data_IF_740293132879
#
_entry.id   IF_740293132879
#
_cell.length_a   1.000
_cell.length_b   1.000
_cell.length_c   1.000
_cell.angle_alpha   90.00
_cell.angle_beta   90.00
_cell.angle_gamma   90.00
#
_symmetry.space_group_name_H-M   'P 1'
#
loop_
_entity.id
_entity.type
_entity.pdbx_description
1 polymer ?
#
# COMPACT_ATOMS: atom_id res chain seq x y z
N UNK A 1 5.48 9.80 13.50
CA UNK A 1 6.80 8.97 12.82
C UNK A 1 5.98 8.15 11.88
N UNK A 2 6.21 7.81 10.59
CA UNK A 2 5.79 6.83 9.69
C UNK A 2 6.91 5.24 9.85
N UNK A 3 6.55 3.91 9.25
CA UNK A 3 7.23 3.12 9.75
C UNK A 3 7.88 2.87 8.12
N UNK A 4 8.61 2.82 8.05
CA UNK A 4 10.13 2.71 7.04
C UNK A 4 9.88 2.08 5.98
N UNK A 5 9.37 0.51 6.49
CA UNK A 5 8.88 -0.05 5.38
C UNK A 5 7.83 -1.52 5.96
N UNK A 6 7.07 -1.92 5.15
CA UNK A 6 5.59 -2.50 5.58
C UNK A 6 6.25 -3.95 4.83
N UNK A 7 6.25 -4.99 5.57
CA UNK A 7 6.74 -6.31 5.69
C UNK A 7 5.48 -7.23 5.05
N UNK A 8 6.02 -7.75 4.71
CA UNK A 8 5.00 -8.69 3.84
C UNK A 8 5.27 -10.63 3.89
N UNK A 9 4.27 -11.32 4.48
CA UNK A 9 4.13 -12.09 4.79
C UNK A 9 3.52 -13.53 3.51
N UNK A 10 3.85 -14.85 4.15
CA UNK A 10 3.23 -15.79 2.70
C UNK A 10 1.84 -16.30 2.49
N UNK A 11 1.12 -15.90 4.00
CA UNK A 11 -0.02 -15.84 3.22
C UNK A 11 -1.05 -15.36 2.39
N UNK A 12 -0.25 -14.09 1.89
CA UNK A 12 -0.89 -13.52 1.04
C UNK A 12 -0.86 -14.18 -0.34
N UNK A 13 0.01 -15.14 -0.69
CA UNK A 13 0.88 -15.58 -1.82
C UNK A 13 -0.29 -17.18 -1.98
N UNK A 14 -0.66 -17.44 -0.44
CA UNK A 14 -1.73 -18.42 -0.47
C UNK A 14 -3.27 -17.90 -0.95
N UNK A 15 -3.85 -17.13 -1.09
CA UNK A 15 -4.78 -16.13 -1.15
C UNK A 15 -4.55 -16.07 -2.72
N UNK A 16 -3.90 -15.49 -3.81
CA UNK A 16 -3.36 -15.08 -4.63
C UNK A 16 -3.76 -16.43 -5.69
N UNK A 17 -2.31 -17.38 -5.15
CA UNK A 17 -2.98 -18.85 -5.60
C UNK A 17 -4.20 -19.53 -5.54
N UNK A 18 -4.94 -19.06 -4.82
CA UNK A 18 -6.32 -19.75 -4.45
C UNK A 18 -7.46 -19.27 -5.57
N UNK A 19 -7.26 -17.65 -5.79
CA UNK A 19 -7.68 -17.15 -7.00
C UNK A 19 -7.71 -17.40 -8.73
N UNK A 20 -6.48 -18.34 -8.80
CA UNK A 20 -6.40 -18.98 -9.58
C UNK A 20 -6.17 -17.33 -10.98
N UNK A 21 -5.72 -16.83 -10.80
CA UNK A 21 -5.42 -15.41 -11.33
C UNK A 21 -6.36 -14.37 -11.46
N UNK A 22 -7.85 -14.67 -11.31
CA UNK A 22 -9.28 -14.48 -11.21
C UNK A 22 -9.73 -13.31 -10.49
N UNK A 23 -8.18 -11.72 -10.30
CA UNK A 23 -8.60 -11.08 -9.10
C UNK A 23 -8.01 -10.24 -9.79
N UNK A 24 -8.59 -8.75 -9.02
CA UNK A 24 -7.61 -7.35 -9.32
C UNK A 24 -7.16 -6.87 -7.82
N UNK A 25 -5.82 -7.10 -8.47
CA UNK A 25 -5.21 -6.25 -6.64
C UNK A 25 -5.34 -4.39 -6.63
N UNK A 26 -5.80 -3.82 -6.05
CA UNK A 26 -5.44 -2.64 -5.50
C UNK A 26 -4.84 -2.52 -3.83
N UNK A 27 -4.12 -1.81 -4.12
CA UNK A 27 -3.13 -1.42 -3.06
C UNK A 27 -4.01 -0.39 -2.28
N UNK A 28 -3.83 -0.22 -1.16
CA UNK A 28 -4.86 0.87 0.38
C UNK A 28 -3.67 1.15 1.17
N UNK A 29 -3.80 2.28 0.78
CA UNK A 29 -2.34 2.57 2.44
C UNK A 29 -3.24 3.71 3.30
N UNK A 30 -3.53 3.34 4.12
CA UNK A 30 -4.58 4.96 4.70
C UNK A 30 -3.44 5.28 6.26
N UNK A 31 -3.39 6.85 5.46
CA UNK A 31 -2.70 7.51 6.64
C UNK A 31 -3.55 8.63 7.08
N UNK A 32 -3.35 8.45 8.71
CA UNK A 32 -3.92 9.08 9.79
C UNK A 32 -3.11 10.03 10.00
N UNK A 33 -4.10 11.78 10.11
CA UNK A 33 -3.19 12.88 10.36
C UNK A 33 -3.89 13.13 11.87
N UNK A 34 -2.80 13.03 12.82
CA UNK A 34 -3.77 13.73 14.29
C UNK A 34 -3.36 15.05 14.56
N UNK A 35 -2.37 16.13 14.05
CA UNK A 35 -2.02 17.38 14.33
C UNK A 35 -1.85 18.41 13.40
N UNK A 36 -2.54 17.96 12.18
CA UNK A 36 -2.12 19.04 11.38
C UNK A 36 -2.90 19.83 11.07
N UNK A 37 -4.59 19.20 11.71
CA UNK A 37 -6.29 19.69 11.57
C UNK A 37 -6.46 19.45 13.10
N UNK A 38 -8.15 20.67 13.28
CA UNK A 38 -8.45 20.58 14.56
C UNK A 38 -9.61 19.33 14.78
N UNK A 39 -9.30 18.20 13.35
CA UNK A 39 -9.67 16.98 13.80
C UNK A 39 -9.22 16.03 12.99
N UNK A 40 -9.11 15.05 13.40
CA UNK A 40 -8.03 14.00 13.18
C UNK A 40 -8.76 13.48 11.24
N UNK A 41 -7.81 13.58 10.46
CA UNK A 41 -8.47 12.66 9.51
C UNK A 41 -7.79 11.75 8.41
N UNK A 42 -8.22 10.22 8.23
CA UNK A 42 -7.55 9.84 7.90
C UNK A 42 -8.23 9.98 6.28
N UNK A 43 -6.87 9.77 5.36
CA UNK A 43 -6.82 9.64 3.94
C UNK A 43 -6.00 8.17 3.22
N UNK A 44 -6.94 7.66 2.55
CA UNK A 44 -6.50 6.66 1.63
C UNK A 44 -6.04 6.66 0.37
N UNK A 45 -5.33 6.32 0.28
CA UNK A 45 -4.31 6.49 -1.07
C UNK A 45 -4.24 4.90 -1.91
N UNK A 46 -5.30 4.79 -2.97
CA UNK A 46 -5.32 3.50 -3.81
C UNK A 46 -4.36 3.57 -5.02
N UNK A 47 -3.96 2.14 -5.06
CA UNK A 47 -3.14 2.22 -6.22
C UNK A 47 -3.85 0.55 -7.01
N UNK A 48 -4.15 0.67 -8.21
CA UNK A 48 -4.33 -0.28 -9.29
C UNK A 48 -2.86 -0.96 -9.40
N UNK A 49 -2.70 -2.01 -9.16
CA UNK A 49 -1.60 -3.20 -9.17
C UNK A 49 -2.18 -4.33 -10.11
N UNK A 50 -1.00 -4.32 -11.13
CA UNK A 50 -1.49 -5.40 -12.03
C UNK A 50 -0.50 -6.08 -12.49
N UNK A 51 -0.10 -7.60 -12.11
CA UNK A 51 1.31 -8.22 -12.57
C UNK A 51 1.15 -9.12 -13.88
N UNK A 52 2.36 -8.73 -14.62
CA UNK A 52 2.23 -9.26 -16.12
C UNK A 52 2.44 -10.57 -16.29
N UNK A 53 3.17 -11.33 -15.36
CA UNK A 53 3.08 -12.89 -15.32
C UNK A 53 3.12 -13.41 -14.44
N UNK A 54 4.14 -13.34 -13.08
CA UNK A 54 4.52 -14.06 -12.35
C UNK A 54 4.42 -13.04 -10.74
N UNK A 55 3.74 -13.37 -9.82
CA UNK A 55 3.88 -12.33 -8.44
C UNK A 55 4.92 -13.19 -7.75
N UNK A 56 5.55 -12.73 -7.17
CA UNK A 56 6.59 -13.14 -6.17
C UNK A 56 6.22 -12.37 -4.96
N UNK A 57 6.20 -12.70 -3.23
CA UNK A 57 5.97 -12.25 -1.83
C UNK A 57 6.84 -10.87 -2.36
N UNK A 58 8.46 -10.98 -3.15
CA UNK A 58 9.29 -9.78 -2.72
C UNK A 58 9.07 -8.84 -3.85
N UNK A 59 8.04 -9.31 -5.22
CA UNK A 59 7.48 -8.07 -5.97
C UNK A 59 6.45 -7.29 -5.48
N UNK A 60 5.48 -8.03 -4.59
CA UNK A 60 4.64 -7.52 -4.07
C UNK A 60 4.94 -6.43 -3.11
N UNK A 61 6.10 -6.91 -1.88
CA UNK A 61 6.82 -5.98 -1.29
C UNK A 61 7.08 -4.58 -1.44
N UNK A 62 7.97 -4.76 -3.26
CA UNK A 62 8.80 -3.89 -3.57
C UNK A 62 7.64 -2.83 -4.01
N UNK A 63 6.27 -3.34 -4.98
CA UNK A 63 5.56 -2.44 -5.70
C UNK A 63 4.34 -1.11 -4.39
N UNK A 64 4.47 -2.64 -3.33
CA UNK A 64 3.08 -2.08 -2.14
C UNK A 64 4.15 -0.78 -1.59
N UNK A 65 5.45 -0.79 -1.10
CA UNK A 65 5.95 -0.03 -0.55
C UNK A 65 6.86 1.35 -1.42
N UNK A 66 6.94 0.95 -2.65
CA UNK A 66 6.74 2.54 -3.16
C UNK A 66 5.37 3.38 -3.18
N UNK A 67 4.40 2.74 -3.55
CA UNK A 67 3.32 3.36 -3.26
C UNK A 67 3.35 3.25 -1.73
N UNK A 68 3.32 3.27 -0.59
CA UNK A 68 3.65 3.74 0.50
C UNK A 68 4.27 4.85 0.72
N UNK A 69 5.47 5.19 0.23
CA UNK A 69 6.54 6.05 0.21
C UNK A 69 5.96 7.35 -0.61
N UNK A 70 5.51 7.15 -1.72
CA UNK A 70 4.12 7.81 -2.70
C UNK A 70 3.42 8.62 -2.07
N UNK A 71 2.55 7.45 -0.90
CA UNK A 71 1.39 8.27 0.00
C UNK A 71 1.80 9.20 1.10
N UNK A 72 3.17 8.60 1.95
CA UNK A 72 3.86 9.30 3.05
C UNK A 72 3.72 10.31 2.20
N UNK A 73 4.97 10.78 1.29
CA UNK A 73 5.19 11.97 0.63
C UNK A 73 3.51 13.14 -0.20
N UNK A 74 2.77 12.47 -0.06
CA UNK A 74 1.68 13.21 -0.99
C UNK A 74 1.07 13.70 0.67
N UNK A 75 0.92 12.94 1.40
CA UNK A 75 0.41 13.42 2.67
C UNK A 75 1.40 14.41 3.62
N UNK A 76 2.71 14.41 3.61
CA UNK A 76 3.55 15.39 3.86
C UNK A 76 3.70 16.42 3.25
N UNK A 77 3.86 16.83 1.63
CA UNK A 77 3.51 17.74 0.99
C UNK A 77 2.60 18.49 1.42
N UNK A 78 0.90 17.80 0.83
CA UNK A 78 0.06 18.92 1.38
C UNK A 78 -0.06 19.20 3.10
N UNK A 79 0.93 19.35 3.93
CA UNK A 79 1.21 19.67 5.56
C UNK A 79 1.39 20.39 5.31
N UNK A 80 2.53 21.33 4.21
CA UNK A 80 3.15 21.97 4.24
C UNK A 80 2.87 23.09 3.19
#
# INVERSE_FOLDING_TARGET
MHVNQIAFEKGIMQVLNASQKKFQTVFAVTLVDYFISRKPKAKTYLAKWQAEEYVSLQLLKSEFNKHYDSAVLKQTQKAS
#
